data_IF_445535613241
#
_entry.id   IF_445535613241
#
_cell.length_a   1.000
_cell.length_b   1.000
_cell.length_c   1.000
_cell.angle_alpha   90.00
_cell.angle_beta   90.00
_cell.angle_gamma   90.00
#
_symmetry.space_group_name_H-M   'P 1'
#
loop_
_entity.id
_entity.type
_entity.pdbx_description
1 polymer ?
#
# COMPACT_ATOMS: atom_id res chain seq x y z
N UNK A 1 -0.75 -16.70 21.14
CA UNK A 1 -2.17 -16.26 20.58
C UNK A 1 -2.43 -15.36 21.76
N UNK A 2 -2.98 -13.75 20.87
CA UNK A 2 -3.16 -12.92 22.88
C UNK A 2 -4.68 -12.80 22.00
N UNK A 3 -5.00 -12.52 23.53
CA UNK A 3 -6.48 -12.08 24.18
C UNK A 3 -7.06 -10.79 22.75
N UNK A 4 -6.08 -10.17 22.65
CA UNK A 4 -6.22 -8.94 21.97
C UNK A 4 -6.80 -9.39 20.53
N UNK A 5 -5.14 -10.19 19.94
CA UNK A 5 -5.89 -10.31 18.42
C UNK A 5 -7.17 -10.94 18.43
N UNK A 6 -7.46 -11.81 19.34
CA UNK A 6 -9.17 -12.38 18.73
C UNK A 6 -10.29 -11.45 19.00
N UNK A 7 -10.40 -10.60 20.59
CA UNK A 7 -11.05 -9.58 20.23
C UNK A 7 -11.19 -8.53 19.00
N UNK A 8 -10.01 -8.22 18.51
CA UNK A 8 -9.90 -7.36 17.68
C UNK A 8 -10.58 -7.83 16.52
N UNK A 9 -10.41 -9.38 15.81
CA UNK A 9 -11.16 -9.98 14.85
C UNK A 9 -12.49 -9.89 14.41
N UNK A 10 -13.22 -9.93 16.59
CA UNK A 10 -14.05 -10.09 16.96
C UNK A 10 -14.86 -9.31 16.56
N UNK A 11 -14.22 -7.48 16.67
CA UNK A 11 -15.16 -6.46 16.51
C UNK A 11 -14.86 -5.50 15.40
N UNK A 12 -13.70 -6.13 14.13
CA UNK A 12 -13.08 -5.54 12.71
C UNK A 12 -14.23 -5.12 12.10
N UNK A 13 -15.06 -5.84 11.94
CA UNK A 13 -16.14 -5.80 10.98
C UNK A 13 -17.10 -4.93 10.94
N UNK A 14 -17.47 -4.63 12.79
CA UNK A 14 -18.39 -3.88 13.05
C UNK A 14 -17.62 -2.57 13.01
N UNK A 15 -16.74 -2.22 13.25
CA UNK A 15 -15.95 -0.84 13.51
C UNK A 15 -15.94 -0.52 11.71
N UNK A 16 -15.08 -1.40 10.46
CA UNK A 16 -15.07 -1.02 9.45
C UNK A 16 -16.25 -0.61 8.91
N UNK A 17 -17.73 -1.54 9.06
CA UNK A 17 -19.32 -0.85 8.39
C UNK A 17 -19.51 -0.15 8.32
N UNK A 18 -18.87 0.78 8.94
CA UNK A 18 -19.83 2.66 8.76
C UNK A 18 -18.92 3.01 7.84
N UNK A 19 -17.03 2.92 8.01
CA UNK A 19 -15.98 3.48 7.14
C UNK A 19 -16.71 2.65 5.85
N UNK A 20 -16.64 1.23 5.69
CA UNK A 20 -17.31 0.50 4.28
C UNK A 20 -18.51 1.57 3.76
N UNK A 21 -19.45 1.56 4.19
CA UNK A 21 -20.82 1.59 3.49
C UNK A 21 -20.72 3.79 3.41
N UNK A 22 -19.34 4.19 3.98
CA UNK A 22 -19.41 5.69 3.52
C UNK A 22 -18.58 6.08 2.96
N UNK A 23 -18.00 4.89 1.66
CA UNK A 23 -17.43 5.12 0.81
C UNK A 23 -16.31 4.17 0.68
N UNK A 24 -15.35 3.71 1.58
CA UNK A 24 -14.48 2.75 1.29
C UNK A 24 -14.58 1.63 0.54
N UNK A 25 -15.82 1.12 0.74
CA UNK A 25 -16.18 -0.10 -0.24
C UNK A 25 -16.26 0.28 -1.73
N UNK A 26 -16.68 1.63 -1.89
CA UNK A 26 -16.62 2.17 -3.59
C UNK A 26 -14.89 2.31 -3.98
N UNK A 27 -13.96 2.96 -3.07
CA UNK A 27 -12.66 2.71 -3.09
C UNK A 27 -12.07 0.92 -3.89
N UNK A 28 -12.53 0.43 -2.91
CA UNK A 28 -11.97 -1.16 -3.16
C UNK A 28 -12.33 -1.42 -4.31
N UNK A 29 -13.86 -1.35 -4.57
CA UNK A 29 -14.39 -1.76 -6.02
C UNK A 29 -13.44 -1.00 -7.31
N UNK A 30 -13.66 0.28 -6.98
CA UNK A 30 -13.28 1.11 -8.26
C UNK A 30 -11.38 0.54 -8.55
N UNK A 31 -10.51 0.58 -7.49
CA UNK A 31 -9.10 -0.21 -7.48
C UNK A 31 -8.86 -1.51 -7.76
N UNK A 32 -10.11 -2.49 -7.67
CA UNK A 32 -10.09 -4.20 -7.33
C UNK A 32 -11.09 -4.72 -9.37
N UNK A 33 -11.59 -4.13 -9.46
CA UNK A 33 -12.55 -4.74 -10.48
C UNK A 33 -11.86 -4.98 -11.91
N UNK A 34 -11.46 -4.08 -12.13
CA UNK A 34 -10.29 -4.50 -13.40
C UNK A 34 -9.07 -4.79 -13.95
N UNK A 35 -8.50 -5.78 -11.82
CA UNK A 35 -7.92 -6.58 -12.18
C UNK A 35 -7.48 -7.99 -13.02
N UNK A 36 -6.72 -8.29 -13.16
CA UNK A 36 -6.42 -9.99 -14.14
C UNK A 36 -5.17 -10.34 -13.65
N UNK A 37 -5.03 -11.69 -14.62
CA UNK A 37 -3.71 -12.24 -13.92
C UNK A 37 -3.86 -13.07 -12.50
N UNK A 38 -2.68 -13.59 -12.24
CA UNK A 38 -2.26 -14.00 -11.35
C UNK A 38 -2.34 -12.70 -10.01
N UNK A 39 -3.05 -12.69 -8.98
CA UNK A 39 -3.37 -11.79 -7.79
C UNK A 39 -3.03 -12.17 -6.63
N UNK A 40 -1.78 -11.52 -5.80
CA UNK A 40 -1.60 -12.03 -4.70
C UNK A 40 -2.36 -10.52 -4.03
N UNK A 41 -3.14 -11.17 -2.61
CA UNK A 41 -3.54 -9.73 -1.92
C UNK A 41 -2.34 -10.34 -0.58
N UNK A 42 -2.13 -9.20 0.09
CA UNK A 42 -1.36 -9.25 1.30
C UNK A 42 -2.62 -8.56 2.26
N UNK A 43 -2.56 -9.58 3.80
CA UNK A 43 -3.43 -8.99 4.76
C UNK A 43 -5.17 -8.62 4.40
N UNK A 44 -5.31 -9.89 3.40
CA UNK A 44 -6.61 -10.04 3.88
C UNK A 44 -8.09 -9.97 4.88
N UNK A 45 -7.38 -9.69 6.11
CA UNK A 45 -7.90 -9.72 7.21
C UNK A 45 -9.24 -10.50 7.11
N UNK A 46 -10.64 -9.88 7.01
CA UNK A 46 -12.10 -10.90 7.32
C UNK A 46 -12.34 -11.07 5.05
N UNK A 47 -11.20 -10.53 4.45
CA UNK A 47 -12.04 -10.94 3.09
C UNK A 47 -12.75 -9.92 2.75
N UNK A 48 -12.65 -8.13 2.98
CA UNK A 48 -13.52 -7.13 2.27
C UNK A 48 -13.73 -6.59 1.13
N UNK A 49 -11.91 -7.78 0.51
CA UNK A 49 -11.68 -7.40 -1.24
C UNK A 49 -12.53 -8.28 -1.80
N UNK A 50 -12.76 -10.14 -1.04
CA UNK A 50 -13.36 -10.84 -2.06
C UNK A 50 -14.31 -10.54 -2.57
N UNK A 51 -15.15 -9.73 -3.00
CA UNK A 51 -16.35 -9.53 -3.96
C UNK A 51 -16.04 -8.72 -4.98
N UNK A 52 -15.29 -7.88 -4.52
CA UNK A 52 -14.35 -7.02 -5.93
C UNK A 52 -13.68 -7.81 -6.83
N UNK A 53 -12.95 -8.89 -6.60
CA UNK A 53 -12.35 -9.68 -8.12
C UNK A 53 -13.09 -10.32 -9.05
N UNK A 54 -13.11 -9.48 -10.21
CA UNK A 54 -13.56 -9.74 -11.55
C UNK A 54 -12.79 -11.20 -12.01
N UNK A 55 -14.04 -11.81 -13.08
CA UNK A 55 -13.58 -12.53 -13.63
C UNK A 55 -12.30 -13.24 -14.53
N UNK A 56 -11.34 -12.12 -14.85
CA UNK A 56 -10.14 -11.68 -15.52
C UNK A 56 -9.37 -12.31 -14.51
N UNK A 57 -9.54 -12.53 -13.20
CA UNK A 57 -8.31 -13.08 -12.24
C UNK A 57 -8.11 -14.27 -12.55
N UNK A 58 -7.09 -14.62 -12.97
CA UNK A 58 -6.91 -15.91 -13.11
C UNK A 58 -6.91 -17.00 -12.04
N UNK A 59 -6.03 -16.46 -11.28
CA UNK A 59 -5.88 -17.05 -9.55
C UNK A 59 -5.57 -15.75 -8.74
N UNK A 60 -6.22 -16.01 -7.71
CA UNK A 60 -6.55 -15.20 -6.19
C UNK A 60 -6.03 -16.07 -4.87
N UNK A 61 -4.36 -15.34 -4.44
CA UNK A 61 -4.00 -16.02 -3.35
C UNK A 61 -3.93 -14.74 -2.51
N UNK A 62 -4.73 -15.67 -1.35
CA UNK A 62 -5.07 -14.14 -0.11
C UNK A 62 -4.03 -14.71 1.21
N UNK A 63 -2.63 -13.61 1.63
CA UNK A 63 -2.33 -14.01 2.82
C UNK A 63 -3.06 -13.00 4.03
N UNK A 64 -2.58 -13.81 5.25
CA UNK A 64 -2.81 -13.02 6.59
C UNK A 64 -1.82 -13.47 7.85
N UNK A 65 -1.69 -12.75 8.85
CA UNK A 65 -0.49 -13.67 9.13
C UNK A 65 -1.41 -13.70 10.44
N UNK A 66 -2.81 -13.75 11.06
CA UNK A 66 -3.63 -13.23 12.21
C UNK A 66 -4.37 -14.51 12.05
N UNK A 67 -4.32 -15.36 13.15
CA UNK A 67 -4.97 -16.86 12.74
C UNK A 67 -7.00 -16.78 13.13
N UNK A 68 -7.20 -15.61 13.87
CA UNK A 68 -8.79 -15.57 13.97
C UNK A 68 -8.82 -14.72 12.42
N UNK A 69 -8.27 -14.28 12.14
CA UNK A 69 -8.59 -13.44 10.46
C UNK A 69 -8.67 -14.61 9.59
N UNK A 70 -7.70 -15.49 9.37
CA UNK A 70 -7.49 -16.75 8.82
C UNK A 70 -8.62 -17.40 8.82
N UNK A 71 -9.37 -17.79 9.69
CA UNK A 71 -10.42 -18.70 9.74
C UNK A 71 -11.75 -17.94 9.46
N UNK A 72 -11.72 -16.29 9.79
CA UNK A 72 -13.26 -15.54 8.79
C UNK A 72 -12.86 -15.29 7.47
N UNK A 73 -11.76 -15.43 6.96
CA UNK A 73 -11.06 -15.23 5.96
C UNK A 73 -11.72 -16.56 5.12
N UNK A 74 -11.27 -17.70 5.65
CA UNK A 74 -11.42 -18.77 5.00
C UNK A 74 -12.68 -19.41 4.29
N UNK A 75 -13.58 -19.33 5.61
CA UNK A 75 -15.16 -18.47 5.41
C UNK A 75 -15.79 -18.11 4.69
N UNK A 76 -15.55 -16.90 4.35
CA UNK A 76 -16.29 -16.08 3.36
C UNK A 76 -14.90 -16.04 1.93
N UNK A 77 -14.30 -16.41 1.82
CA UNK A 77 -13.72 -17.23 0.79
C UNK A 77 -14.39 -19.06 0.17
N UNK A 78 -14.78 -20.07 1.10
CA UNK A 78 -16.06 -20.65 0.38
C UNK A 78 -17.05 -19.88 -0.44
N UNK A 79 -17.76 -18.82 0.43
CA UNK A 79 -18.40 -18.11 -0.15
C UNK A 79 -18.77 -17.36 -1.35
N UNK A 80 -17.80 -16.45 -1.49
CA UNK A 80 -17.43 -15.43 -2.64
C UNK A 80 -16.51 -15.72 -3.79
N UNK A 81 -15.36 -16.74 -3.20
CA UNK A 81 -14.03 -16.50 -4.24
C UNK A 81 -13.93 -18.52 -3.90
N UNK A 82 -14.58 -19.18 -4.03
CA UNK A 82 -14.27 -20.49 -3.66
C UNK A 82 -12.67 -20.78 -4.83
N UNK A 83 -12.66 -20.51 -5.05
CA UNK A 83 -11.04 -21.10 -6.03
C UNK A 83 -10.19 -20.17 -5.52
N UNK A 84 -9.69 -19.18 -4.52
CA UNK A 84 -9.08 -18.54 -3.89
C UNK A 84 -8.30 -19.42 -3.06
N UNK A 85 -7.03 -19.03 -3.28
CA UNK A 85 -6.12 -19.69 -1.81
C UNK A 85 -5.70 -18.82 -0.58
N UNK A 86 -6.01 -19.47 0.21
CA UNK A 86 -5.64 -18.42 1.82
C UNK A 86 -4.54 -19.08 2.17
N UNK A 87 -3.30 -18.47 2.61
CA UNK A 87 -1.98 -19.10 3.54
C UNK A 87 -2.11 -17.93 4.69
N UNK A 88 -1.40 -18.19 5.84
CA UNK A 88 -0.77 -18.09 6.32
C UNK A 88 0.50 -17.42 6.50
N UNK A 89 0.65 -15.93 6.29
CA UNK A 89 2.01 -15.80 5.92
C UNK A 89 2.17 -13.71 5.86
N UNK A 90 2.98 -13.20 6.73
CA UNK A 90 3.11 -11.85 7.11
C UNK A 90 3.66 -11.60 5.55
N UNK A 91 3.66 -10.35 5.57
CA UNK A 91 4.19 -9.37 4.48
C UNK A 91 5.49 -9.10 4.29
N UNK A 92 5.87 -9.76 5.44
CA UNK A 92 7.34 -9.08 5.41
C UNK A 92 8.21 -10.93 5.27
N UNK A 93 7.26 -11.55 4.68
CA UNK A 93 8.30 -12.91 4.42
C UNK A 93 7.25 -13.82 3.60
N UNK A 94 6.92 -13.68 2.20
CA UNK A 94 6.04 -14.38 1.90
C UNK A 94 6.66 -15.49 1.13
N UNK A 95 6.00 -16.48 1.17
CA UNK A 95 6.21 -18.08 0.65
C UNK A 95 5.85 -18.40 -0.89
N UNK A 96 6.68 -17.33 -1.20
CA UNK A 96 6.20 -17.57 -2.60
C UNK A 96 7.56 -17.70 -3.42
N UNK A 97 7.75 -18.29 -4.82
CA UNK A 97 8.86 -17.93 -5.60
C UNK A 97 9.11 -16.45 -5.98
N UNK A 98 10.51 -15.82 -6.52
CA UNK A 98 9.86 -14.35 -7.55
C UNK A 98 9.82 -14.71 -8.80
N UNK A 99 9.26 -13.24 -9.21
CA UNK A 99 8.22 -12.75 -10.42
C UNK A 99 7.19 -14.57 -10.21
N UNK A 100 6.35 -14.44 -9.38
CA UNK A 100 5.18 -15.35 -9.46
C UNK A 100 3.97 -14.80 -9.36
N UNK A 101 3.62 -13.50 -9.02
CA UNK A 101 2.27 -12.58 -9.51
C UNK A 101 2.64 -11.56 -10.32
N UNK A 102 0.85 -11.15 -11.18
CA UNK A 102 1.56 -10.55 -12.04
C UNK A 102 0.85 -8.88 -11.10
N UNK A 103 -0.33 -9.08 -10.04
CA UNK A 103 -0.45 -8.22 -9.05
C UNK A 103 -0.16 -8.14 -7.97
N UNK A 104 0.30 -7.55 -6.90
CA UNK A 104 -0.05 -7.50 -5.74
C UNK A 104 -1.06 -6.24 -5.00
N UNK A 105 -1.98 -6.61 -4.27
CA UNK A 105 -2.75 -5.96 -3.42
C UNK A 105 -2.41 -5.78 -2.04
N UNK A 106 -2.57 -4.12 -1.57
CA UNK A 106 -2.75 -3.94 -0.88
C UNK A 106 -3.40 -2.56 -0.23
N UNK A 107 -4.30 -2.85 0.95
CA UNK A 107 -5.31 -2.60 1.62
C UNK A 107 -5.38 -1.99 2.92
N UNK A 108 -5.11 -0.93 3.46
CA UNK A 108 -4.92 -0.31 4.47
C UNK A 108 -3.99 -1.93 5.62
N UNK A 109 -3.02 -1.95 5.18
CA UNK A 109 -2.10 -3.39 5.49
C UNK A 109 -0.50 -2.92 5.31
N UNK A 110 0.41 -2.00 4.71
CA UNK A 110 1.26 -1.21 5.06
C UNK A 110 1.38 -0.28 5.85
N UNK A 111 0.20 0.54 6.29
CA UNK A 111 0.81 1.00 7.35
C UNK A 111 0.23 0.46 8.63
N UNK A 112 0.37 -1.22 8.42
CA UNK A 112 0.23 -2.40 9.82
C UNK A 112 1.31 -3.20 9.94
N UNK A 113 2.33 -3.18 9.24
CA UNK A 113 2.87 -4.27 8.75
C UNK A 113 4.22 -3.57 9.87
N UNK A 114 4.94 -4.62 10.48
CA UNK A 114 6.04 -4.37 11.32
C UNK A 114 7.60 -4.01 10.93
N UNK A 115 8.01 -4.30 9.55
CA UNK A 115 8.95 -3.65 8.64
C UNK A 115 8.45 -3.36 7.18
N UNK A 116 8.41 -2.19 7.02
CA UNK A 116 7.36 -1.64 6.13
C UNK A 116 8.43 -1.61 4.87
N UNK A 117 9.99 -1.58 5.07
CA UNK A 117 10.65 -1.80 3.52
C UNK A 117 10.60 -3.46 3.44
N UNK A 118 10.80 -4.45 4.12
CA UNK A 118 11.12 -5.47 4.49
C UNK A 118 9.90 -5.82 3.97
N UNK A 119 8.58 -6.18 3.84
CA UNK A 119 7.49 -6.00 3.04
C UNK A 119 7.61 -5.50 1.59
N UNK A 120 7.89 -4.32 1.30
CA UNK A 120 7.97 -3.37 -0.22
C UNK A 120 9.09 -4.73 -1.00
N UNK A 121 9.84 -5.05 -0.18
CA UNK A 121 11.04 -5.24 -1.23
C UNK A 121 10.72 -7.33 -1.12
N UNK A 122 9.67 -7.95 -0.28
CA UNK A 122 8.75 -9.29 -0.66
C UNK A 122 8.05 -8.57 -1.62
N UNK A 123 7.36 -8.03 -1.57
CA UNK A 123 6.04 -7.76 -2.83
C UNK A 123 6.86 -6.96 -4.20
N UNK A 124 8.15 -6.54 -4.24
CA UNK A 124 8.90 -6.69 -5.47
C UNK A 124 9.61 -7.58 -6.11
N UNK A 125 9.95 -8.67 -5.05
CA UNK A 125 10.36 -10.12 -5.22
C UNK A 125 9.78 -10.77 -5.80
N UNK A 126 8.16 -10.88 -5.37
CA UNK A 126 7.21 -11.79 -5.77
C UNK A 126 6.42 -11.05 -7.08
N UNK A 127 6.62 -10.23 -7.38
CA UNK A 127 5.79 -9.50 -8.57
C UNK A 127 7.06 -10.03 -9.65
N UNK A 128 6.56 -10.35 -10.92
CA UNK A 128 7.37 -10.30 -12.12
C UNK A 128 7.94 -8.82 -12.52
N UNK A 129 8.56 -8.43 -13.29
CA UNK A 129 9.57 -7.54 -14.08
C UNK A 129 7.60 -7.26 -14.65
N UNK A 130 7.70 -5.37 -14.63
CA UNK A 130 6.39 -5.06 -14.55
C UNK A 130 5.23 -5.31 -14.11
N UNK A 131 5.26 -6.19 -13.14
CA UNK A 131 4.12 -5.88 -12.00
C UNK A 131 3.58 -5.05 -11.70
N UNK A 132 2.64 -4.56 -11.03
CA UNK A 132 1.73 -4.00 -10.80
C UNK A 132 1.10 -4.40 -9.04
N UNK A 133 2.04 -3.31 -8.35
CA UNK A 133 1.54 -2.95 -6.95
C UNK A 133 0.01 -2.12 -7.13
N UNK A 134 -1.10 -2.57 -6.34
CA UNK A 134 -2.22 -1.49 -6.39
C UNK A 134 -2.46 -1.63 -4.60
N UNK A 135 -2.44 0.10 -4.46
CA UNK A 135 -2.53 -0.02 -2.94
C UNK A 135 -3.69 0.75 -2.26
N UNK A 136 -4.32 0.94 -1.50
CA UNK A 136 -5.13 2.03 -0.54
C UNK A 136 -4.87 1.55 1.02
N UNK A 137 -3.76 2.95 0.97
CA UNK A 137 -2.95 3.02 2.36
C UNK A 137 -3.65 4.58 3.34
N UNK A 138 -3.03 4.20 4.69
CA UNK A 138 -2.63 5.68 5.42
C UNK A 138 -1.83 5.65 4.59
N UNK A 139 -1.64 7.28 5.09
CA UNK A 139 -0.49 8.30 4.62
C UNK A 139 -0.36 9.56 5.67
N UNK A 140 1.35 8.96 5.77
CA UNK A 140 1.48 10.61 6.77
C UNK A 140 1.01 12.23 5.92
N UNK A 141 0.31 12.91 6.51
CA UNK A 141 -0.68 14.14 6.19
C UNK A 141 0.60 15.02 5.31
N UNK A 142 0.66 15.96 4.05
CA UNK A 142 1.45 16.68 3.68
C UNK A 142 1.50 18.43 4.51
N UNK A 143 0.21 18.25 5.00
CA UNK A 143 -0.17 19.25 5.98
C UNK A 143 0.69 19.10 7.76
N UNK A 144 1.86 19.97 7.77
CA UNK A 144 2.35 20.27 8.88
C UNK A 144 1.94 19.62 10.08
N UNK A 145 0.73 20.76 10.34
CA UNK A 145 0.02 20.56 11.65
C UNK A 145 -0.86 19.14 11.82
N UNK A 146 -1.61 19.08 10.82
CA UNK A 146 -2.16 17.27 10.69
C UNK A 146 -0.66 16.14 11.47
N UNK A 147 -0.08 16.69 10.55
CA UNK A 147 1.29 15.69 10.54
C UNK A 147 1.79 15.65 12.14
N UNK A 148 2.24 17.02 12.76
CA UNK A 148 2.11 17.06 14.34
C UNK A 148 0.97 16.23 15.08
N UNK A 149 -0.14 16.65 14.82
CA UNK A 149 -1.74 15.82 15.68
C UNK A 149 -1.60 14.38 14.93
N UNK A 150 -0.78 13.90 13.68
CA UNK A 150 -0.56 12.47 13.65
C UNK A 150 0.27 11.67 14.43
N UNK A 151 1.51 12.45 14.81
CA UNK A 151 2.78 11.82 15.03
C UNK A 151 2.31 11.58 16.57
N UNK A 152 1.73 12.36 17.47
CA UNK A 152 1.09 12.73 18.98
C UNK A 152 0.41 12.01 19.50
N UNK A 153 -1.21 11.33 18.24
CA UNK A 153 -2.04 10.18 18.42
C UNK A 153 -1.65 8.99 18.13
N UNK A 154 -0.52 8.60 17.05
CA UNK A 154 -0.17 7.21 16.68
C UNK A 154 -0.54 6.03 17.31
N UNK A 155 0.28 6.43 18.96
CA UNK A 155 0.41 5.80 19.88
C UNK A 155 -0.95 4.37 20.07
N UNK A 156 -1.98 5.75 19.74
CA UNK A 156 -3.63 5.12 20.51
C UNK A 156 -3.75 5.13 18.85
N UNK A 157 -3.55 5.26 17.95
CA UNK A 157 -4.12 4.87 16.36
C UNK A 157 -3.76 2.97 16.57
N UNK A 158 -2.46 2.99 16.99
CA UNK A 158 -1.96 1.91 17.17
C UNK A 158 -2.41 0.41 17.75
N UNK A 159 -2.49 1.29 19.04
CA UNK A 159 -3.66 0.73 20.13
C UNK A 159 -4.88 -0.07 19.98
N UNK A 160 -5.62 0.95 18.92
CA UNK A 160 -7.00 0.96 18.43
C UNK A 160 -7.39 -0.45 17.16
N UNK A 161 -6.29 0.15 16.15
CA UNK A 161 -6.41 -0.26 14.53
C UNK A 161 -5.13 -0.89 14.71
N UNK A 162 -4.50 -1.08 15.21
CA UNK A 162 -3.39 -1.51 15.10
C UNK A 162 -2.50 -0.76 13.60
N UNK A 163 -2.70 0.19 13.14
CA UNK A 163 -2.41 0.88 12.30
C UNK A 163 -1.17 2.04 12.81
N UNK A 164 -0.20 2.73 12.18
CA UNK A 164 0.64 3.75 11.65
C UNK A 164 0.33 4.74 10.92
N UNK A 165 -0.95 5.27 11.39
CA UNK A 165 -1.32 6.58 10.49
C UNK A 165 -0.30 7.77 9.76
N UNK A 166 0.69 8.01 10.15
CA UNK A 166 2.12 8.63 10.32
C UNK A 166 3.01 8.00 9.19
N UNK A 167 3.20 6.78 8.69
CA UNK A 167 4.02 6.75 7.34
C UNK A 167 3.94 7.38 6.57
N UNK A 168 4.98 7.73 5.90
CA UNK A 168 5.74 8.25 4.59
C UNK A 168 5.41 6.51 3.72
N UNK A 169 4.52 6.46 3.38
CA UNK A 169 3.92 5.29 2.68
C UNK A 169 4.20 5.42 1.28
N UNK A 170 3.56 6.44 0.87
CA UNK A 170 4.14 7.05 -0.90
C UNK A 170 5.58 6.65 -1.22
N UNK A 171 6.79 7.41 -0.07
CA UNK A 171 7.87 7.70 -0.39
C UNK A 171 8.43 6.53 -0.17
N UNK A 172 8.20 5.47 0.68
CA UNK A 172 8.87 4.16 1.01
C UNK A 172 8.14 3.34 -0.15
N UNK A 173 7.42 3.26 -1.22
CA UNK A 173 7.12 2.50 -1.69
C UNK A 173 7.92 2.66 -3.34
N UNK A 174 8.26 4.07 -3.36
CA UNK A 174 9.45 5.10 -4.76
C UNK A 174 10.56 4.26 -4.00
N UNK A 175 10.83 4.37 -2.61
CA UNK A 175 12.64 4.15 -2.33
C UNK A 175 12.40 2.44 -2.64
N UNK A 176 11.53 1.45 -2.09
CA UNK A 176 11.91 0.51 -2.45
C UNK A 176 12.02 0.29 -4.51
N UNK A 177 12.20 0.98 -4.93
CA UNK A 177 11.93 0.68 -6.42
C UNK A 177 10.69 0.48 -7.16
N UNK A 178 9.61 0.85 -6.80
CA UNK A 178 8.38 0.88 -7.51
C UNK A 178 8.47 2.25 -8.34
N UNK A 179 7.86 1.92 -9.30
CA UNK A 179 7.56 3.54 -10.20
C UNK A 179 5.74 3.49 -10.38
N UNK A 180 5.89 4.98 -9.19
CA UNK A 180 4.44 4.98 -9.27
C UNK A 180 3.49 5.64 -10.37
N UNK A 181 2.66 5.25 -11.14
CA UNK A 181 1.80 5.20 -12.22
C UNK A 181 0.72 6.15 -12.11
N UNK A 182 0.46 5.94 -10.98
CA UNK A 182 -1.34 6.79 -10.77
C UNK A 182 -1.31 6.68 -9.04
N UNK A 183 -2.17 7.84 -8.62
CA UNK A 183 -1.85 8.20 -7.19
C UNK A 183 -3.02 8.92 -6.58
N UNK A 184 -4.01 8.82 -5.92
CA UNK A 184 -5.11 9.81 -5.85
C UNK A 184 -4.86 9.96 -4.16
N UNK A 185 -4.41 11.23 -3.53
CA UNK A 185 -4.75 11.82 -2.09
C UNK A 185 -6.36 11.70 -1.74
N UNK A 186 -6.80 10.93 -0.76
CA UNK A 186 -8.23 11.08 -0.14
C UNK A 186 -7.85 11.17 1.05
N UNK A 187 -9.35 11.16 2.13
CA UNK A 187 -9.60 10.70 3.14
C UNK A 187 -10.98 10.36 3.34
N UNK A 188 -9.94 9.22 4.60
CA UNK A 188 -11.10 7.84 4.27
C UNK A 188 -12.11 8.01 5.37
N UNK A 189 -13.29 7.77 4.94
CA UNK A 189 -14.55 8.19 5.53
C UNK A 189 -14.84 8.11 6.84
N UNK A 190 -15.81 8.80 7.98
CA UNK A 190 -15.91 8.36 9.11
C UNK A 190 -14.51 8.10 10.41
N UNK A 191 -13.67 8.12 9.70
CA UNK A 191 -12.39 7.99 10.29
C UNK A 191 -11.96 9.62 11.46
N UNK A 192 -11.35 9.85 12.07
CA UNK A 192 -10.67 10.32 13.10
C UNK A 192 -9.99 11.40 12.11
N UNK A 193 -9.69 12.95 12.43
CA UNK A 193 -9.57 13.72 11.24
C UNK A 193 -8.17 13.63 11.20
N UNK A 194 -7.53 13.41 11.66
CA UNK A 194 -5.74 12.93 12.10
C UNK A 194 -5.51 11.31 11.28
N UNK A 195 -6.33 10.41 11.85
CA UNK A 195 -6.17 8.99 10.94
C UNK A 195 -6.88 9.42 9.30
N UNK A 196 -7.59 10.04 8.94
CA UNK A 196 -8.42 10.17 7.98
C UNK A 196 -7.24 10.26 6.25
N UNK A 197 -5.92 10.95 6.61
CA UNK A 197 -5.19 10.72 5.46
C UNK A 197 -4.75 9.59 4.64
N UNK A 198 -5.33 9.43 3.31
CA UNK A 198 -5.13 8.31 2.82
C UNK A 198 -4.46 8.62 1.04
N UNK A 199 -3.40 7.27 0.84
CA UNK A 199 -3.79 7.15 -0.73
C UNK A 199 -4.41 5.91 -1.41
N UNK A 200 -4.09 6.10 -2.63
CA UNK A 200 -5.01 4.80 -3.44
C UNK A 200 -4.11 4.91 -4.91
N UNK A 201 -3.83 4.02 -5.49
CA UNK A 201 -2.58 4.32 -6.44
C UNK A 201 -2.73 2.83 -6.68
N UNK A 202 -1.70 2.76 -8.18
CA UNK A 202 -0.81 1.99 -8.77
C UNK A 202 0.67 2.20 -8.85
N UNK A 203 1.59 1.44 -8.67
CA UNK A 203 2.97 1.39 -9.07
C UNK A 203 3.42 0.02 -9.56
N UNK A 204 4.26 0.16 -10.44
CA UNK A 204 4.85 -1.16 -11.11
C UNK A 204 6.04 -1.14 -10.75
N UNK A 205 6.77 -2.71 -10.93
CA UNK A 205 8.55 -2.94 -10.58
C UNK A 205 8.98 -2.36 -12.17
N UNK A 206 10.27 -2.41 -12.21
CA UNK A 206 10.84 -2.40 -13.31
C UNK A 206 10.85 -2.93 -14.11
N UNK A 207 10.65 -2.70 -15.77
CA UNK A 207 10.64 -3.88 -16.37
C UNK A 207 11.22 -4.24 -16.52
N UNK A 208 11.28 -6.10 -17.55
CA UNK A 208 13.12 -6.52 -17.83
C UNK A 208 13.90 -5.60 -19.03
N UNK A 209 14.74 -5.40 -18.47
CA UNK A 209 15.80 -4.74 -19.26
C UNK A 209 15.73 -6.01 -20.53
N UNK A 210 15.85 -5.03 -21.59
CA UNK A 210 16.07 -5.68 -22.87
C UNK A 210 17.71 -5.80 -22.51
N UNK A 211 18.01 -7.02 -22.77
CA UNK A 211 19.79 -7.31 -22.74
C UNK A 211 19.75 -6.45 -24.30
N UNK A 212 21.16 -4.60 -23.64
CA UNK A 212 21.90 -4.20 -24.57
C UNK A 212 20.98 -2.94 -24.59
N UNK A 213 20.04 -2.38 -23.77
CA UNK A 213 19.99 -1.06 -23.45
C UNK A 213 21.22 -0.30 -22.46
N UNK A 214 21.77 0.81 -22.65
CA UNK A 214 22.53 1.35 -21.80
C UNK A 214 22.27 1.54 -20.76
N UNK A 215 23.20 1.67 -19.19
CA UNK A 215 22.75 2.33 -18.86
C UNK A 215 22.62 3.63 -18.69
N UNK A 216 21.14 4.31 -18.79
CA UNK A 216 21.26 5.99 -18.62
C UNK A 216 21.67 6.43 -16.85
N UNK A 217 23.03 7.16 -16.95
CA UNK A 217 23.17 7.25 -15.28
C UNK A 217 22.59 8.68 -15.36
N UNK A 218 21.69 8.39 -14.41
CA UNK A 218 21.05 9.69 -13.50
C UNK A 218 21.86 10.77 -13.65
N UNK A 219 22.13 11.32 -13.93
CA UNK A 219 22.86 12.90 -13.81
C UNK A 219 22.54 13.84 -13.02
N UNK A 220 22.90 13.71 -11.69
CA UNK A 220 22.53 14.65 -10.99
C UNK A 220 22.52 15.64 -11.25
N UNK A 221 21.85 16.78 -11.54
CA UNK A 221 22.03 18.12 -11.73
C UNK A 221 22.52 18.85 -10.70
N UNK A 222 23.55 19.02 -10.57
CA UNK A 222 24.14 20.01 -9.74
C UNK A 222 23.99 21.45 -10.21
N UNK A 223 23.24 21.92 -9.39
CA UNK A 223 22.85 23.13 -9.66
C UNK A 223 24.29 24.61 -9.58
N UNK A 224 24.54 25.05 -10.64
CA UNK A 224 25.49 25.95 -10.73
C UNK A 224 24.64 27.25 -10.25
N UNK A 225 25.31 27.85 -9.12
CA UNK A 225 25.74 29.08 -8.81
C UNK A 225 26.23 29.91 -9.78
N UNK A 226 25.31 30.33 -10.83
CA UNK A 226 26.06 31.43 -11.10
C UNK A 226 26.43 33.18 -10.23
N UNK A 227 27.35 33.18 -10.33
CA UNK A 227 27.95 34.23 -9.57
C UNK A 227 27.91 35.84 -10.24
N UNK A 228 26.89 36.48 -9.70
CA UNK A 228 26.71 38.28 -10.19
C UNK A 228 27.86 38.70 -10.04
N UNK A 229 28.57 38.64 -10.93
CA UNK A 229 30.04 39.86 -10.96
C UNK A 229 29.38 41.41 -11.50
N UNK A 230 29.76 42.14 -10.96
CA UNK A 230 29.60 43.68 -10.55
C UNK A 230 30.07 44.06 -11.94
N UNK A 231 29.50 45.02 -12.77
CA UNK A 231 29.86 46.35 -13.63
C UNK A 231 30.54 47.25 -13.12
N UNK A 232 31.56 47.83 -13.87
CA UNK A 232 32.30 49.09 -13.52
C UNK A 232 31.38 50.41 -13.83
N UNK A 233 30.92 51.68 -12.96
CA UNK A 233 30.86 52.64 -13.23
C UNK A 233 31.63 53.16 -14.05
N UNK A 234 31.62 53.95 -15.56
CA UNK A 234 33.05 54.65 -16.49
C UNK A 234 31.86 55.95 -16.32
N UNK A 235 32.49 57.21 -15.88
CA UNK A 235 32.30 58.62 -16.35
C UNK A 235 32.42 59.09 -17.75
N UNK A 236 31.77 59.99 -18.31
CA UNK A 236 32.24 61.06 -18.83
C UNK A 236 31.69 61.39 -20.20
N UNK A 237 31.43 63.07 -19.80
CA UNK A 237 31.14 63.71 -21.04
C UNK A 237 29.79 64.41 -21.02
#
# INVERSE_FOLDING_TARGET
MTLRSKFFALTYDRQMANTEKAGLAAYRQSLLTGLHGRVLEIGGGTGANLQWYGPAVESLTVTEPEIPMVHRLERKVRELAPTAKVLRAPAEDLPFNDATFDVAVSTLVLCGVSDLPRALRELRRVLRPGGRLVFLEHVRSDDPARARLQNRMNWLNRLVVCCDCNRPTLDSIQQAGFTVTKVAHMALPRTPKFASPAIMGTATTPGSRSPGEPEVASRRITGARDSCSSAPTGQAG
#
